data_IF_869398337590
#
_entry.id   IF_869398337590
#
_cell.length_a   1.000
_cell.length_b   1.000
_cell.length_c   1.000
_cell.angle_alpha   90.00
_cell.angle_beta   90.00
_cell.angle_gamma   90.00
#
_symmetry.space_group_name_H-M   'P 1'
#
loop_
_entity.id
_entity.type
_entity.pdbx_description
1 polymer ?
#
# COMPACT_ATOMS: atom_id res chain seq x y z
N UNK A 1 11.24 -14.60 12.22
CA UNK A 1 10.57 -14.14 11.68
C UNK A 1 10.52 -14.87 10.11
N UNK A 2 11.04 -15.33 9.48
CA UNK A 2 10.81 -16.34 8.48
C UNK A 2 10.51 -17.74 9.06
N UNK A 3 11.19 -18.02 10.01
CA UNK A 3 11.44 -19.75 10.49
C UNK A 3 10.36 -19.65 11.59
N UNK A 4 10.07 -18.51 12.18
CA UNK A 4 8.58 -18.98 13.04
C UNK A 4 7.77 -18.73 12.20
N UNK A 5 7.01 -18.32 11.23
CA UNK A 5 6.32 -17.91 10.45
C UNK A 5 5.96 -19.38 9.44
N UNK A 6 7.17 -20.09 9.47
CA UNK A 6 7.23 -21.31 8.97
C UNK A 6 6.90 -22.27 10.14
N UNK A 7 6.99 -22.40 10.97
CA UNK A 7 6.61 -23.02 12.43
C UNK A 7 4.78 -22.85 12.36
N UNK A 8 4.48 -21.61 12.37
CA UNK A 8 2.93 -21.83 12.33
C UNK A 8 2.30 -21.81 11.18
N UNK A 9 3.00 -22.12 10.24
CA UNK A 9 1.98 -23.22 9.20
C UNK A 9 2.34 -24.45 8.62
N UNK A 10 3.34 -25.18 9.46
CA UNK A 10 3.88 -26.15 9.50
C UNK A 10 2.81 -27.35 9.06
N UNK A 11 1.45 -27.37 10.08
CA UNK A 11 0.23 -28.10 9.79
C UNK A 11 -0.81 -27.97 8.42
N UNK A 12 -0.09 -26.86 7.99
CA UNK A 12 -0.65 -26.81 6.61
C UNK A 12 0.53 -26.95 5.55
N UNK A 13 1.47 -26.76 6.01
CA UNK A 13 2.66 -27.36 5.09
C UNK A 13 2.38 -28.26 4.35
N UNK A 14 2.63 -29.31 5.20
CA UNK A 14 2.62 -30.70 5.16
C UNK A 14 1.88 -31.40 4.10
N UNK A 15 0.94 -30.77 3.51
CA UNK A 15 0.22 -30.41 2.72
C UNK A 15 0.21 -30.68 0.82
N UNK A 16 1.64 -29.68 1.18
CA UNK A 16 1.87 -29.04 -0.11
C UNK A 16 3.72 -30.05 -0.39
N UNK A 17 4.17 -29.96 -1.93
CA UNK A 17 5.93 -30.48 -1.98
C UNK A 17 6.47 -29.57 -1.99
N UNK A 18 7.74 -29.69 -1.03
CA UNK A 18 9.08 -28.86 -0.84
C UNK A 18 9.27 -27.91 -2.19
N UNK A 19 8.62 -28.16 -3.48
CA UNK A 19 9.49 -27.71 -4.92
C UNK A 19 8.13 -26.53 -5.12
N UNK A 20 7.28 -26.41 -4.55
CA UNK A 20 6.09 -25.34 -4.78
C UNK A 20 6.19 -24.65 -3.46
N UNK A 21 6.72 -24.81 -2.67
CA UNK A 21 7.00 -23.53 -1.33
C UNK A 21 8.29 -23.33 -1.68
N UNK A 22 8.96 -24.12 -2.10
CA UNK A 22 10.72 -23.12 -2.63
C UNK A 22 10.12 -21.99 -3.90
N UNK A 23 9.52 -21.98 -4.96
CA UNK A 23 9.12 -21.84 -5.98
C UNK A 23 8.90 -20.11 -4.91
N UNK A 24 7.30 -20.35 -4.28
CA UNK A 24 6.78 -19.41 -3.50
C UNK A 24 7.83 -18.30 -2.94
N UNK A 25 8.50 -19.12 -2.14
CA UNK A 25 9.49 -18.53 -1.11
C UNK A 25 10.49 -17.33 -2.53
N UNK A 26 11.15 -18.20 -3.71
CA UNK A 26 12.24 -17.40 -4.34
C UNK A 26 11.53 -16.24 -5.26
N UNK A 27 9.56 -16.46 -5.10
CA UNK A 27 9.30 -15.49 -5.59
C UNK A 27 8.72 -13.86 -5.32
N UNK A 28 8.80 -14.18 -3.91
CA UNK A 28 8.37 -13.36 -2.75
C UNK A 28 10.00 -12.75 -2.86
N UNK A 29 11.00 -13.22 -2.31
CA UNK A 29 12.38 -12.52 -2.44
C UNK A 29 12.83 -12.32 -3.53
N UNK A 30 12.48 -12.73 -4.43
CA UNK A 30 12.98 -11.72 -5.85
C UNK A 30 12.08 -10.52 -6.03
N UNK A 31 10.89 -10.42 -5.53
CA UNK A 31 9.86 -9.36 -5.59
C UNK A 31 10.76 -8.51 -4.16
N UNK A 32 10.77 -8.81 -3.29
CA UNK A 32 12.11 -7.95 -2.36
C UNK A 32 12.65 -7.63 -3.01
N UNK A 33 13.34 -8.49 -3.14
CA UNK A 33 15.50 -7.66 -4.00
C UNK A 33 15.07 -6.64 -4.74
N UNK A 34 14.61 -6.56 -5.90
CA UNK A 34 13.70 -5.84 -7.00
C UNK A 34 13.11 -4.99 -6.35
N UNK A 35 12.61 -4.04 -4.98
CA UNK A 35 11.70 -3.31 -5.03
C UNK A 35 12.94 -2.32 -4.19
N UNK A 36 14.01 -3.05 -3.18
CA UNK A 36 15.12 -2.63 -2.22
C UNK A 36 16.36 -2.44 -3.88
N UNK A 37 16.45 -2.97 -4.96
CA UNK A 37 17.53 -2.17 -5.61
C UNK A 37 16.74 -0.99 -6.67
N UNK A 38 15.55 -1.23 -7.15
CA UNK A 38 14.96 -0.45 -7.88
C UNK A 38 14.67 0.95 -7.09
N UNK A 39 13.72 0.95 -5.61
CA UNK A 39 13.37 2.23 -5.32
C UNK A 39 13.53 2.15 -3.62
N UNK A 40 14.69 0.85 -3.20
CA UNK A 40 15.19 0.99 -2.03
C UNK A 40 16.72 1.34 -1.72
N UNK A 41 17.27 1.01 -0.76
CA UNK A 41 18.54 1.50 -0.07
C UNK A 41 19.70 0.72 -0.91
N UNK A 42 19.22 -0.44 -1.84
CA UNK A 42 20.08 -1.16 -2.73
C UNK A 42 20.33 -0.19 -3.91
N UNK A 43 20.01 0.78 -4.00
CA UNK A 43 20.08 1.31 -5.61
C UNK A 43 19.90 2.96 -5.37
N UNK A 44 19.77 3.52 -6.52
CA UNK A 44 20.46 4.86 -6.60
C UNK A 44 19.18 5.71 -6.94
N UNK A 45 17.64 5.31 -7.38
CA UNK A 45 16.22 6.00 -7.27
C UNK A 45 15.80 5.85 -5.82
N UNK A 46 16.47 6.07 -4.59
CA UNK A 46 15.38 5.91 -3.61
C UNK A 46 14.30 6.47 -2.93
N UNK A 47 13.29 5.59 -2.94
CA UNK A 47 11.83 6.55 -2.46
C UNK A 47 11.54 6.73 -0.95
N UNK A 48 11.37 7.46 -1.02
CA UNK A 48 11.26 7.87 1.07
C UNK A 48 10.01 6.74 1.33
N UNK A 49 8.84 6.58 0.71
CA UNK A 49 7.89 6.06 1.11
C UNK A 49 7.78 4.05 0.53
N UNK A 50 7.81 4.27 -0.92
CA UNK A 50 7.42 2.88 -1.76
C UNK A 50 9.05 2.13 -1.80
N UNK A 51 9.56 1.65 -0.79
CA UNK A 51 10.67 1.26 -0.79
C UNK A 51 10.88 -0.13 0.19
N UNK A 52 11.47 -1.15 0.19
CA UNK A 52 11.72 -2.46 1.07
C UNK A 52 11.27 -2.07 2.22
N UNK A 53 11.02 -0.96 2.84
CA UNK A 53 10.66 -1.09 4.49
C UNK A 53 8.99 -0.97 4.11
N UNK A 54 8.21 -0.47 3.29
CA UNK A 54 7.11 -0.47 3.19
C UNK A 54 6.37 -1.90 2.84
N UNK A 55 7.28 -2.55 2.34
CA UNK A 55 7.01 -3.98 1.76
C UNK A 55 7.16 -5.03 3.28
N UNK A 56 8.32 -4.49 4.03
CA UNK A 56 8.83 -4.87 5.77
C UNK A 56 7.37 -4.74 5.96
N UNK A 57 6.85 -3.46 6.71
CA UNK A 57 5.73 -2.92 7.05
C UNK A 57 4.38 -4.31 6.91
N UNK A 58 4.18 -4.06 5.62
CA UNK A 58 3.17 -4.96 4.87
C UNK A 58 3.22 -6.37 5.45
N UNK A 59 4.40 -7.18 4.91
CA UNK A 59 5.11 -8.27 5.56
C UNK A 59 4.75 -8.57 6.81
N UNK A 60 5.31 -8.22 7.14
CA UNK A 60 5.72 -7.92 8.74
C UNK A 60 4.71 -8.00 9.53
N UNK A 61 4.66 -6.61 10.52
CA UNK A 61 3.59 -6.67 11.74
C UNK A 61 2.05 -6.23 11.23
N UNK A 62 1.98 -5.99 9.92
CA UNK A 62 0.74 -5.73 9.58
C UNK A 62 0.07 -7.22 9.46
N UNK A 63 0.33 -8.06 8.60
CA UNK A 63 -0.40 -9.45 8.33
C UNK A 63 0.11 -10.70 9.36
N UNK A 64 1.04 -10.27 10.65
CA UNK A 64 1.25 -11.39 11.85
C UNK A 64 0.23 -10.48 12.34
N UNK A 65 -0.29 -9.27 12.59
CA UNK A 65 -1.43 -8.96 12.91
C UNK A 65 -3.04 -10.27 12.84
N UNK A 66 -2.79 -9.78 11.30
CA UNK A 66 -3.95 -10.26 10.63
C UNK A 66 -4.12 -11.65 10.87
N UNK A 67 -2.86 -12.44 10.98
CA UNK A 67 -3.04 -14.03 11.04
C UNK A 67 -2.98 -14.13 12.52
N UNK A 68 -2.75 -13.49 13.84
CA UNK A 68 -3.17 -13.53 15.35
C UNK A 68 -4.45 -13.22 15.49
N UNK A 69 -5.08 -12.32 14.58
CA UNK A 69 -6.84 -11.81 14.73
C UNK A 69 -7.82 -13.03 13.68
N UNK A 70 -7.38 -13.53 13.11
CA UNK A 70 -8.34 -14.14 12.27
C UNK A 70 -7.87 -16.12 12.12
N UNK A 71 -6.19 -16.67 12.50
CA UNK A 71 -5.87 -17.77 12.87
C UNK A 71 -5.49 -17.91 11.63
N UNK A 72 -4.31 -18.82 11.26
CA UNK A 72 -3.36 -19.32 10.01
C UNK A 72 -4.38 -20.04 9.37
N UNK A 73 -5.57 -20.63 10.13
CA UNK A 73 -6.83 -21.64 9.30
C UNK A 73 -7.83 -20.40 8.29
N UNK A 74 -8.06 -19.35 8.64
CA UNK A 74 -9.09 -18.73 8.15
C UNK A 74 -8.53 -18.80 6.44
N UNK A 75 -7.43 -18.96 6.27
CA UNK A 75 -6.85 -18.57 4.90
C UNK A 75 -5.66 -19.54 4.61
N UNK A 76 -6.20 -20.14 3.05
CA UNK A 76 -5.16 -21.47 2.46
C UNK A 76 -3.66 -20.90 2.22
N UNK A 77 -3.17 -22.08 1.94
CA UNK A 77 -0.90 -21.43 1.81
C UNK A 77 -1.15 -20.75 0.96
N UNK A 78 -2.25 -21.19 -0.37
CA UNK A 78 -1.89 -20.19 -1.80
C UNK A 78 -2.45 -18.55 -1.16
N UNK A 79 -3.33 -19.03 -0.68
CA UNK A 79 -3.88 -17.42 -0.33
C UNK A 79 -2.56 -16.23 0.22
N UNK A 80 -2.41 -16.95 1.44
CA UNK A 80 -1.22 -16.43 2.32
C UNK A 80 0.31 -16.21 1.51
N UNK A 81 0.36 -17.25 0.34
CA UNK A 81 1.18 -17.15 0.01
C UNK A 81 0.87 -15.91 -1.89
N UNK A 82 -0.29 -15.29 -1.75
CA UNK A 82 -0.69 -14.11 -2.67
C UNK A 82 -0.17 -12.92 -1.47
N UNK A 83 -1.03 -13.13 -0.85
CA UNK A 83 -0.91 -11.72 0.45
C UNK A 83 0.38 -11.32 0.71
N UNK A 84 1.90 -12.49 0.90
CA UNK A 84 3.22 -12.15 1.26
C UNK A 84 3.71 -11.90 -0.48
N UNK A 85 3.67 -12.23 -1.27
CA UNK A 85 3.89 -12.18 -2.63
C UNK A 85 2.98 -10.55 -3.08
N UNK A 86 1.88 -10.15 -2.85
CA UNK A 86 1.19 -9.07 -3.29
C UNK A 86 2.17 -8.00 -2.37
N UNK A 87 2.32 -8.00 -0.83
CA UNK A 87 2.95 -7.33 0.06
C UNK A 87 4.21 -6.79 -0.85
N UNK A 88 5.27 -7.80 -1.28
CA UNK A 88 6.33 -7.78 -1.95
C UNK A 88 6.18 -6.99 -3.44
N UNK A 89 5.15 -6.99 -4.20
CA UNK A 89 5.40 -6.75 -5.10
C UNK A 89 4.28 -5.84 -6.01
N UNK A 90 3.29 -5.34 -5.35
CA UNK A 90 2.59 -4.11 -5.76
C UNK A 90 3.17 -3.11 -5.87
N UNK A 91 4.23 -2.71 -5.53
CA UNK A 91 4.97 -1.53 -5.50
C UNK A 91 6.28 -2.09 -6.29
N UNK A 92 6.33 -2.47 -7.38
CA UNK A 92 7.85 -3.02 -8.06
C UNK A 92 7.91 -2.23 -8.87
N UNK A 93 6.99 -1.06 -9.24
CA UNK A 93 7.00 -0.20 -10.53
C UNK A 93 6.65 1.14 -10.02
N UNK A 94 7.27 2.49 -9.99
CA UNK A 94 6.64 3.58 -9.52
C UNK A 94 7.52 4.42 -10.40
N UNK A 95 6.65 5.71 -10.50
CA UNK A 95 7.12 6.66 -12.28
C UNK A 95 6.49 6.37 -12.87
N UNK A 96 6.28 5.37 -13.54
CA UNK A 96 5.43 5.04 -15.05
C UNK A 96 4.45 6.17 -15.30
N UNK A 97 4.78 6.87 -16.54
CA UNK A 97 4.19 7.68 -17.15
C UNK A 97 2.91 7.54 -16.90
N UNK A 98 1.98 8.95 -16.85
CA UNK A 98 0.17 8.59 -16.59
C UNK A 98 -0.13 8.27 -17.80
N UNK A 99 -0.78 6.75 -17.49
CA UNK A 99 -1.95 6.54 -18.49
C UNK A 99 -2.71 5.24 -18.16
N UNK A 100 -3.94 5.62 -18.09
CA UNK A 100 -4.96 5.57 -17.49
C UNK A 100 -5.77 4.55 -18.42
N UNK A 101 -5.87 3.16 -18.43
CA UNK A 101 -6.48 2.06 -18.80
C UNK A 101 -7.45 1.27 -17.90
N UNK A 102 -8.53 1.11 -18.52
CA UNK A 102 -9.74 0.46 -16.98
C UNK A 102 -9.67 1.14 -16.05
N UNK A 103 -8.93 1.93 -15.78
CA UNK A 103 -9.29 2.69 -14.46
C UNK A 103 -7.82 2.71 -13.36
N UNK A 104 -7.37 1.24 -13.88
CA UNK A 104 -5.87 0.78 -13.37
C UNK A 104 -4.68 1.88 -13.52
N UNK A 105 -3.95 2.26 -12.51
CA UNK A 105 -2.79 3.08 -12.63
C UNK A 105 -1.88 2.63 -13.22
N UNK A 106 -0.57 3.35 -13.85
CA UNK A 106 0.54 2.69 -15.11
C UNK A 106 0.98 1.79 -13.74
N UNK A 107 1.61 2.35 -12.64
CA UNK A 107 2.58 1.65 -11.38
C UNK A 107 1.89 0.19 -11.47
N UNK A 108 0.79 0.24 -11.37
CA UNK A 108 -0.24 -1.33 -10.61
C UNK A 108 -0.03 -1.80 -11.87
N UNK A 109 -0.08 -1.68 -13.43
CA UNK A 109 0.04 -2.11 -14.68
C UNK A 109 1.74 -2.61 -14.72
N UNK A 110 2.30 -1.77 -14.38
CA UNK A 110 3.71 -2.29 -14.45
C UNK A 110 3.91 -2.90 -13.56
N UNK A 111 3.42 -3.09 -12.23
CA UNK A 111 3.79 -3.75 -11.21
C UNK A 111 3.36 -5.28 -11.40
N UNK A 112 2.12 -5.09 -12.34
CA UNK A 112 1.55 -7.10 -12.46
C UNK A 112 2.41 -7.38 -13.57
N UNK A 113 3.08 -6.71 -14.42
CA UNK A 113 3.93 -6.99 -15.79
C UNK A 113 5.04 -7.46 -14.81
N UNK A 114 5.68 -6.95 -14.17
CA UNK A 114 6.90 -7.19 -13.64
C UNK A 114 6.80 -8.54 -12.97
N UNK A 115 5.49 -8.76 -11.70
CA UNK A 115 5.47 -10.27 -10.95
C UNK A 115 4.90 -11.06 -11.94
N UNK A 116 4.47 -11.32 -13.11
CA UNK A 116 4.04 -11.94 -13.58
C UNK A 116 5.49 -12.53 -14.16
N UNK A 117 6.27 -11.54 -14.88
CA UNK A 117 7.83 -12.07 -14.98
C UNK A 117 8.46 -12.64 -14.07
N UNK A 118 8.48 -12.29 -12.95
CA UNK A 118 8.97 -13.07 -11.79
C UNK A 118 8.49 -14.12 -11.29
N UNK A 119 7.26 -14.88 -11.49
CA UNK A 119 6.82 -15.81 -11.13
C UNK A 119 6.60 -16.97 -12.14
N UNK A 120 7.10 -16.84 -13.84
CA UNK A 120 7.91 -17.00 -14.90
C UNK A 120 8.95 -17.86 -14.44
N UNK A 121 10.03 -16.82 -13.70
CA UNK A 121 11.18 -16.72 -13.56
C UNK A 121 11.62 -18.18 -12.81
N UNK A 122 10.26 -18.00 -11.38
CA UNK A 122 10.33 -18.95 -10.60
C UNK A 122 9.81 -20.37 -10.79
N UNK A 123 9.28 -20.65 -12.20
CA UNK A 123 8.85 -22.10 -12.55
C UNK A 123 7.00 -21.96 -12.54
N UNK A 124 6.54 -20.73 -12.16
CA UNK A 124 4.81 -21.00 -12.53
C UNK A 124 4.50 -21.00 -13.55
N UNK A 125 3.14 -21.51 -14.10
CA UNK A 125 2.99 -21.25 -15.33
C UNK A 125 1.86 -20.83 -15.64
N UNK A 126 0.86 -19.79 -16.32
CA UNK A 126 -0.62 -19.95 -16.53
C UNK A 126 -1.70 -20.62 -16.60
N UNK A 127 -1.18 -21.97 -17.05
CA UNK A 127 -1.90 -23.22 -17.12
C UNK A 127 -1.89 -24.07 -15.80
N UNK A 128 -0.98 -23.99 -15.26
CA UNK A 128 -1.04 -25.27 -14.02
C UNK A 128 -1.19 -23.80 -12.78
N UNK A 129 -1.13 -22.76 -13.09
CA UNK A 129 -0.94 -21.61 -11.82
C UNK A 129 -2.25 -20.52 -11.85
N UNK A 130 -3.36 -20.87 -12.58
CA UNK A 130 -3.94 -19.76 -13.25
C UNK A 130 -4.36 -19.27 -12.06
N UNK A 131 -4.91 -19.23 -10.53
CA UNK A 131 -5.16 -19.36 -9.65
C UNK A 131 -4.10 -17.76 -8.95
N UNK A 132 -3.12 -18.09 -8.68
CA UNK A 132 -2.09 -17.29 -8.60
C UNK A 132 -2.03 -16.15 -9.46
N UNK A 133 -2.23 -16.45 -10.63
CA UNK A 133 -2.16 -15.00 -12.22
C UNK A 133 -3.27 -14.11 -12.00
N UNK A 134 -4.29 -14.68 -11.89
CA UNK A 134 -5.62 -14.12 -11.77
C UNK A 134 -5.53 -13.08 -10.39
N UNK A 135 -5.25 -14.18 -9.14
CA UNK A 135 -5.53 -13.66 -7.92
C UNK A 135 -4.38 -12.13 -7.62
N UNK A 136 -3.35 -12.45 -7.66
CA UNK A 136 -1.94 -11.59 -7.97
C UNK A 136 -2.34 -9.84 -8.67
N UNK A 137 -2.97 -10.46 -10.11
CA UNK A 137 -3.55 -9.36 -11.03
C UNK A 137 -4.83 -8.48 -10.74
N UNK A 138 -5.58 -9.08 -9.85
CA UNK A 138 -6.94 -8.76 -9.17
C UNK A 138 -6.42 -7.75 -7.63
N UNK A 139 -5.46 -8.68 -7.16
CA UNK A 139 -5.04 -7.42 -5.77
C UNK A 139 -4.51 -6.19 -6.12
N UNK A 140 -3.14 -6.25 -6.92
CA UNK A 140 -2.15 -5.21 -7.25
C UNK A 140 -3.45 -3.85 -7.99
N UNK A 141 -4.07 -5.17 -8.90
CA UNK A 141 -5.46 -3.82 -9.80
C UNK A 141 -5.82 -3.03 -8.37
N UNK A 142 -6.45 -3.78 -7.89
CA UNK A 142 -7.00 -3.15 -7.01
C UNK A 142 -6.95 -2.40 -5.77
N UNK A 143 -5.62 -2.29 -5.78
CA UNK A 143 -4.72 -1.25 -4.94
C UNK A 143 -4.57 -0.48 -5.73
N UNK A 144 -4.99 0.10 -7.12
CA UNK A 144 -5.15 1.32 -7.08
C UNK A 144 -5.84 2.37 -6.38
N UNK A 145 -5.35 3.67 -6.29
CA UNK A 145 -6.21 4.64 -6.18
C UNK A 145 -6.19 5.43 -7.20
N UNK A 146 -8.14 5.51 -7.32
CA UNK A 146 -8.60 6.49 -8.37
C UNK A 146 -8.14 7.75 -8.39
N UNK A 147 -7.14 8.18 -8.87
CA UNK A 147 -6.53 9.35 -8.51
C UNK A 147 -6.39 9.74 -10.20
N UNK A 148 -7.18 10.76 -10.96
CA UNK A 148 -7.02 10.57 -12.27
C UNK A 148 -6.13 12.17 -12.56
N UNK A 149 -5.19 12.22 -12.80
CA UNK A 149 -4.79 13.48 -13.33
C UNK A 149 -4.78 14.47 -14.31
N UNK A 150 -4.78 15.83 -13.76
CA UNK A 150 -4.82 16.85 -14.50
C UNK A 150 -3.84 16.13 -16.30
N UNK A 151 -4.07 16.87 -17.33
CA UNK A 151 -3.66 16.11 -18.64
C UNK A 151 -2.06 17.13 -18.26
N UNK A 152 -1.83 17.95 -17.45
CA UNK A 152 -0.46 18.87 -17.47
C UNK A 152 0.35 18.36 -16.31
N UNK A 153 0.65 17.20 -15.99
CA UNK A 153 1.82 16.61 -14.87
C UNK A 153 2.75 15.89 -15.82
N UNK A 154 3.68 16.54 -15.86
CA UNK A 154 5.00 15.88 -16.07
C UNK A 154 5.76 14.33 -15.84
N UNK A 155 4.74 14.23 -14.56
CA UNK A 155 5.25 12.82 -14.01
C UNK A 155 4.01 12.67 -12.63
N UNK A 156 3.15 11.05 -13.17
CA UNK A 156 1.78 10.77 -12.49
C UNK A 156 2.19 10.51 -10.78
N UNK A 157 1.73 11.71 -10.13
CA UNK A 157 1.78 11.77 -8.84
C UNK A 157 0.62 11.45 -7.78
N UNK A 158 0.49 10.37 -7.48
CA UNK A 158 -0.80 9.89 -7.11
C UNK A 158 -1.09 10.26 -5.75
N UNK A 159 0.09 10.49 -4.43
CA UNK A 159 0.03 11.14 -3.34
C UNK A 159 -0.59 12.92 -3.69
N UNK A 160 -0.14 13.74 -4.83
CA UNK A 160 -1.08 15.02 -5.26
C UNK A 160 -2.50 14.73 -5.60
N UNK A 161 -2.70 12.98 -5.88
CA UNK A 161 -4.12 13.08 -6.45
C UNK A 161 -5.29 12.25 -5.37
N UNK A 162 -4.10 12.16 -4.07
CA UNK A 162 -5.16 11.80 -3.29
C UNK A 162 -6.52 13.18 -2.71
N UNK A 163 -5.78 14.53 -2.99
CA UNK A 163 -7.03 15.55 -3.28
C UNK A 163 -8.09 15.34 -4.91
N UNK A 164 -7.91 14.39 -5.45
CA UNK A 164 -9.01 14.33 -6.35
C UNK A 164 -9.55 12.67 -6.34
N UNK A 165 -9.00 12.09 -5.84
CA UNK A 165 -9.16 10.03 -5.54
C UNK A 165 -10.69 10.42 -4.28
N UNK A 166 -10.85 8.82 -5.25
CA UNK A 166 -11.87 8.25 -4.45
C UNK A 166 -11.84 7.38 -3.63
N UNK A 167 -10.62 7.29 -3.19
CA UNK A 167 -9.74 5.75 -2.60
C UNK A 167 -9.73 4.76 -3.15
N UNK A 168 -9.24 3.85 -2.74
CA UNK A 168 -8.60 2.24 -3.45
C UNK A 168 -10.00 1.49 -4.42
N UNK A 169 -9.32 1.32 -5.21
CA UNK A 169 -10.43 0.53 -6.81
C UNK A 169 -11.25 -1.21 -5.75
N UNK A 170 -10.36 -1.32 -4.28
CA UNK A 170 -10.74 -2.55 -4.23
C UNK A 170 -12.29 -2.21 -3.74
N UNK A 171 -12.73 -1.66 -3.08
CA UNK A 171 -13.64 -1.21 -2.91
C UNK A 171 -14.80 -1.45 -4.21
N UNK A 172 -14.94 -1.54 -4.93
CA UNK A 172 -15.75 -1.44 -6.43
C UNK A 172 -15.01 -2.29 -7.31
N UNK A 173 -14.27 -2.94 -6.73
CA UNK A 173 -13.71 -3.96 -7.92
C UNK A 173 -14.83 -4.89 -8.36
N UNK A 174 -15.78 -5.15 -7.60
CA UNK A 174 -17.33 -6.10 -8.41
C UNK A 174 -17.81 -5.08 -9.45
N UNK A 175 -17.79 -3.90 -9.11
CA UNK A 175 -18.87 -3.16 -9.92
C UNK A 175 -17.87 -2.63 -11.32
N UNK A 176 -16.31 -2.96 -11.34
CA UNK A 176 -15.44 -3.18 -12.54
C UNK A 176 -15.94 -3.97 -13.56
N UNK A 177 -15.46 -5.11 -12.35
CA UNK A 177 -15.20 -6.65 -12.95
C UNK A 177 -17.28 -6.47 -13.72
N UNK A 178 -18.20 -6.18 -13.08
CA UNK A 178 -19.33 -5.98 -14.08
C UNK A 178 -19.46 -5.65 -15.71
N UNK A 179 -18.83 -4.68 -15.61
CA UNK A 179 -18.23 -3.73 -16.50
C UNK A 179 -17.37 -4.68 -17.79
N UNK A 180 -16.37 -5.36 -16.83
CA UNK A 180 -15.43 -5.81 -18.10
C UNK A 180 -14.98 -7.09 -18.35
N UNK A 181 -15.85 -8.01 -16.93
CA UNK A 181 -16.22 -9.36 -17.52
C UNK A 181 -17.38 -9.84 -17.08
N UNK A 182 -18.25 -9.84 -18.01
CA UNK A 182 -19.33 -10.31 -17.81
C UNK A 182 -19.51 -11.88 -17.70
N UNK A 183 -20.31 -12.11 -16.18
CA UNK A 183 -20.36 -13.80 -15.92
C UNK A 183 -18.84 -13.80 -15.15
N UNK A 184 -18.30 -13.09 -14.62
CA UNK A 184 -17.08 -12.93 -13.38
C UNK A 184 -17.47 -13.91 -12.21
N UNK A 185 -18.75 -13.93 -11.92
CA UNK A 185 -19.72 -14.62 -10.78
C UNK A 185 -19.51 -15.96 -10.45
N UNK A 186 -19.92 -16.35 -11.80
CA UNK A 186 -19.51 -17.75 -12.14
C UNK A 186 -18.50 -18.73 -11.72
N UNK A 187 -17.23 -17.59 -12.35
CA UNK A 187 -16.08 -17.92 -12.07
C UNK A 187 -15.66 -17.24 -10.48
N UNK A 188 -15.76 -19.03 -9.84
CA UNK A 188 -15.22 -19.17 -8.64
C UNK A 188 -13.98 -18.66 -8.03
N UNK A 189 -12.78 -18.59 -9.18
CA UNK A 189 -11.68 -18.42 -9.09
C UNK A 189 -11.52 -16.82 -9.15
N UNK A 190 -12.20 -16.25 -10.04
CA UNK A 190 -12.21 -15.01 -10.30
C UNK A 190 -13.05 -14.20 -8.75
N UNK A 191 -14.23 -14.99 -8.03
CA UNK A 191 -14.98 -14.63 -6.84
C UNK A 191 -14.22 -14.38 -6.03
N UNK A 192 -13.05 -15.11 -5.19
CA UNK A 192 -12.01 -15.62 -4.30
C UNK A 192 -11.31 -14.79 -4.88
N UNK A 193 -10.49 -14.66 -6.14
CA UNK A 193 -9.26 -13.15 -6.00
C UNK A 193 -9.90 -11.94 -5.48
N UNK A 194 -11.04 -11.39 -5.87
CA UNK A 194 -11.67 -10.67 -5.42
C UNK A 194 -11.75 -10.20 -4.05
N UNK A 195 -12.23 -10.92 -3.20
CA UNK A 195 -12.04 -11.08 -1.61
C UNK A 195 -10.73 -10.83 -1.23
N UNK A 196 -9.28 -11.82 -2.01
CA UNK A 196 -7.77 -11.54 -1.47
C UNK A 196 -8.12 -10.36 -1.83
N UNK A 197 -8.49 -9.40 -2.92
CA UNK A 197 -7.98 -8.20 -3.45
C UNK A 197 -8.75 -7.28 -2.48
N UNK A 198 -9.25 -7.13 -1.66
CA UNK A 198 -10.06 -6.18 -0.40
C UNK A 198 -9.08 -6.67 0.67
N UNK A 199 -8.53 -7.74 0.79
CA UNK A 199 -7.72 -7.85 1.96
C UNK A 199 -6.59 -7.07 1.61
N UNK A 200 -5.78 -7.41 0.25
CA UNK A 200 -4.12 -6.97 0.24
C UNK A 200 -4.97 -5.76 0.07
N UNK A 201 -5.61 -4.93 -0.49
CA UNK A 201 -6.16 -3.35 -0.39
C UNK A 201 -5.86 -3.02 1.39
N UNK A 202 -6.27 -4.25 2.73
CA UNK A 202 -6.80 -3.85 3.52
C UNK A 202 -5.47 -3.40 4.39
N UNK A 203 -4.50 -4.46 3.82
CA UNK A 203 -3.10 -5.01 3.61
C UNK A 203 -2.27 -3.61 3.73
N UNK A 204 -2.01 -3.28 2.88
CA UNK A 204 -1.95 -1.67 1.93
C UNK A 204 -1.80 -0.21 3.16
N UNK A 205 -3.18 -0.21 3.15
CA UNK A 205 -3.55 0.87 3.45
C UNK A 205 -3.67 0.96 5.14
N UNK A 206 -3.45 -0.33 5.72
CA UNK A 206 -3.68 -0.04 6.74
C UNK A 206 -2.63 0.46 8.19
N UNK A 207 -1.33 1.37 7.52
CA UNK A 207 -1.14 2.29 8.72
C UNK A 207 -2.09 3.39 9.05
N UNK A 208 -2.87 3.38 8.81
CA UNK A 208 -3.85 4.22 9.83
C UNK A 208 -4.07 3.62 10.99
N UNK A 209 -4.22 2.46 11.11
CA UNK A 209 -4.15 1.87 12.13
C UNK A 209 -3.07 0.71 12.66
N UNK A 210 -1.73 1.35 12.72
CA UNK A 210 -0.80 1.27 13.51
C UNK A 210 -0.27 2.20 14.51
N UNK A 211 0.07 2.14 15.53
CA UNK A 211 0.45 3.34 17.12
C UNK A 211 0.50 4.21 16.02
N UNK A 212 0.01 5.71 16.78
CA UNK A 212 0.45 6.75 16.17
C UNK A 212 1.56 7.54 16.17
N UNK A 213 2.58 7.22 16.70
CA UNK A 213 3.80 7.84 15.63
C UNK A 213 4.22 7.01 14.48
N UNK A 214 3.87 5.41 14.21
CA UNK A 214 4.39 5.07 13.36
C UNK A 214 3.57 5.44 12.48
N UNK A 215 2.14 5.50 12.44
CA UNK A 215 1.12 5.89 11.18
C UNK A 215 1.54 7.41 11.13
N UNK A 216 1.71 7.97 11.89
CA UNK A 216 2.74 9.88 11.25
C UNK A 216 4.03 9.48 10.78
N UNK A 217 4.65 8.76 11.29
CA UNK A 217 6.12 8.35 10.46
C UNK A 217 5.77 7.95 8.84
N UNK A 218 4.59 7.39 8.34
CA UNK A 218 4.39 6.79 7.52
C UNK A 218 3.92 8.04 6.38
N UNK A 219 2.87 8.62 7.25
CA UNK A 219 2.35 10.04 6.11
C UNK A 219 3.95 11.04 6.07
N UNK A 220 4.65 11.15 7.02
CA UNK A 220 5.88 12.18 7.04
C UNK A 220 6.96 11.20 5.53
N UNK A 221 6.85 10.22 5.61
CA UNK A 221 7.99 9.49 4.22
C UNK A 221 7.31 9.89 3.05
N UNK A 222 5.51 9.39 3.32
CA UNK A 222 4.61 9.72 1.92
C UNK A 222 4.54 10.88 1.42
N UNK A 223 5.00 11.97 2.61
CA UNK A 223 4.83 13.74 2.38
C UNK A 223 6.14 14.28 1.67
N UNK A 224 7.31 13.64 2.15
CA UNK A 224 8.64 13.43 1.31
C UNK A 224 8.95 13.02 -0.35
N UNK A 225 8.22 12.09 -0.71
CA UNK A 225 8.01 11.27 -1.90
C UNK A 225 7.50 12.08 -2.50
N UNK A 226 6.16 12.67 -2.07
CA UNK A 226 5.09 13.76 -3.04
C UNK A 226 6.48 14.88 -3.68
N UNK A 227 7.05 15.26 -2.51
CA UNK A 227 7.79 16.55 -2.89
C UNK A 227 9.15 16.33 -3.57
N UNK A 228 9.57 14.90 -3.51
CA UNK A 228 10.62 13.83 -4.69
C UNK A 228 9.86 13.92 -5.89
N UNK A 229 8.66 13.19 -6.21
CA UNK A 229 8.28 13.63 -7.38
C UNK A 229 7.68 14.46 -8.00
N UNK A 230 7.47 15.91 -7.28
CA UNK A 230 7.39 16.97 -7.67
C UNK A 230 8.57 17.87 -8.07
N UNK A 231 9.66 17.09 -8.07
CA UNK A 231 10.91 17.60 -7.95
C UNK A 231 11.02 19.11 -7.20
N UNK A 232 10.17 19.06 -5.93
CA UNK A 232 10.68 19.78 -4.78
C UNK A 232 11.61 19.83 -3.23
N UNK A 233 12.26 21.04 -3.10
CA UNK A 233 12.95 20.42 -2.36
C UNK A 233 12.51 20.81 -0.97
N UNK A 234 12.79 19.64 0.21
CA UNK A 234 11.94 20.08 1.47
C UNK A 234 12.48 21.75 1.99
N UNK A 235 13.67 22.24 1.90
CA UNK A 235 14.43 23.16 1.72
C UNK A 235 13.83 24.57 1.30
N UNK A 236 13.61 24.20 0.42
CA UNK A 236 12.58 25.39 -0.75
C UNK A 236 11.09 25.97 -0.27
N UNK A 237 11.36 27.34 -0.16
CA UNK A 237 9.91 27.73 0.22
C UNK A 237 8.71 27.95 -1.00
N UNK A 238 8.92 26.73 -2.11
CA UNK A 238 8.15 26.29 -2.72
C UNK A 238 7.37 24.90 -2.21
N UNK A 239 7.77 23.78 -1.24
CA UNK A 239 7.86 22.96 -0.47
C UNK A 239 7.00 23.40 0.15
N UNK A 240 6.55 24.28 1.15
CA UNK A 240 6.30 24.67 2.16
C UNK A 240 4.45 24.85 2.81
N UNK A 241 3.53 25.38 1.81
CA UNK A 241 2.24 25.14 1.67
C UNK A 241 1.80 24.09 1.14
N UNK A 242 2.66 23.30 0.20
CA UNK A 242 1.86 21.59 -0.41
C UNK A 242 2.09 21.28 0.85
N UNK A 243 3.54 21.02 1.59
CA UNK A 243 3.55 19.66 2.45
C UNK A 243 2.98 19.90 4.10
N UNK A 244 2.28 21.33 3.98
CA UNK A 244 1.60 21.82 5.38
C UNK A 244 0.08 21.15 4.73
N UNK A 245 -0.61 21.50 3.54
CA UNK A 245 -1.78 20.67 3.19
C UNK A 245 -1.68 19.46 3.12
N UNK A 246 -0.61 18.77 2.90
CA UNK A 246 -0.44 17.44 2.94
C UNK A 246 -0.77 16.85 4.19
N UNK A 247 -0.11 17.26 4.84
CA UNK A 247 -0.03 16.72 6.49
C UNK A 247 -1.22 17.19 7.36
N UNK A 248 -1.65 17.96 6.89
CA UNK A 248 -3.07 18.66 7.29
C UNK A 248 -4.37 17.85 6.61
N UNK A 249 -4.93 18.79 5.91
CA UNK A 249 -6.50 18.89 5.23
C UNK A 249 -6.11 17.13 4.15
N UNK A 250 -5.28 17.49 3.44
CA UNK A 250 -4.63 15.57 3.28
C UNK A 250 -4.68 14.27 4.00
N UNK A 251 -4.17 14.97 5.11
CA UNK A 251 -4.08 13.43 5.62
C UNK A 251 -5.94 12.84 6.69
N UNK A 252 -6.61 14.22 6.92
CA UNK A 252 -7.46 14.05 7.24
C UNK A 252 -8.85 13.88 6.10
N UNK A 253 -8.30 14.55 4.89
CA UNK A 253 -9.05 13.47 4.09
C UNK A 253 -8.79 12.05 3.65
N UNK A 254 -7.77 11.83 3.87
CA UNK A 254 -7.64 10.34 3.55
C UNK A 254 -8.18 9.14 5.04
N UNK A 255 -7.96 9.69 6.06
CA UNK A 255 -7.88 9.40 6.96
C UNK A 255 -10.03 9.40 7.73
N UNK A 256 -10.52 10.11 7.39
CA UNK A 256 -12.16 10.13 7.26
C UNK A 256 -12.91 10.30 6.38
N UNK A 257 -13.03 10.69 5.27
CA UNK A 257 -13.34 10.31 3.89
C UNK A 257 -12.87 9.51 3.32
N UNK A 258 -11.96 8.97 2.56
CA UNK A 258 -11.40 8.16 1.53
C UNK A 258 -11.08 6.54 1.87
N UNK A 259 -10.54 6.42 3.19
CA UNK A 259 -10.20 5.34 3.72
C UNK A 259 -11.07 4.24 4.62
N UNK A 260 -10.96 2.83 3.97
CA UNK A 260 -12.15 2.36 4.78
C UNK A 260 -11.62 0.97 4.60
N UNK A 261 -11.82 0.34 5.47
CA UNK A 261 -11.58 -1.40 5.03
C UNK A 261 -12.49 -1.87 4.49
N UNK A 262 -12.04 -2.64 3.40
CA UNK A 262 -13.00 -3.33 1.94
C UNK A 262 -13.52 -4.36 2.19
N UNK A 263 -12.76 -5.42 3.66
CA UNK A 263 -13.11 -6.43 3.94
C UNK A 263 -13.24 -6.65 5.70
N UNK A 264 -14.09 -7.85 5.60
CA UNK A 264 -14.29 -8.16 7.07
C UNK A 264 -13.08 -8.18 8.30
N UNK A 265 -12.04 -9.18 7.12
CA UNK A 265 -10.60 -9.48 7.71
C UNK A 265 -9.98 -8.13 8.16
N UNK A 266 -10.32 -7.69 7.45
CA UNK A 266 -9.29 -5.94 7.56
C UNK A 266 -9.81 -5.17 8.57
N UNK A 267 -11.28 -4.96 8.75
CA UNK A 267 -12.66 -4.28 9.71
C UNK A 267 -12.17 -5.11 11.19
N UNK A 268 -12.28 -6.49 11.24
CA UNK A 268 -11.85 -7.05 12.66
C UNK A 268 -10.73 -6.78 13.11
N UNK A 269 -9.43 -6.77 11.94
CA UNK A 269 -8.18 -6.35 12.72
C UNK A 269 -7.61 -4.93 13.05
N UNK A 270 -7.95 -4.23 12.14
CA UNK A 270 -7.12 -3.00 12.04
C UNK A 270 -8.28 -1.60 12.66
N UNK A 271 -9.73 -2.31 12.34
CA UNK A 271 -10.78 -0.56 12.81
C UNK A 271 -10.21 -0.34 14.52
N UNK A 272 -10.27 -1.14 15.37
CA UNK A 272 -9.81 -0.35 16.51
C UNK A 272 -8.59 0.39 16.41
N UNK A 273 -7.93 0.10 16.02
CA UNK A 273 -6.49 0.76 15.70
C UNK A 273 -6.72 2.14 15.25
N UNK A 274 -7.32 2.27 13.85
CA UNK A 274 -7.94 3.49 13.18
C UNK A 274 -8.72 4.10 14.55
N UNK A 275 -10.13 3.56 14.78
CA UNK A 275 -10.64 4.46 15.63
C UNK A 275 -9.63 5.16 16.90
N UNK A 276 -8.98 4.47 17.14
CA UNK A 276 -8.01 4.95 18.65
C UNK A 276 -7.35 6.31 17.76
N UNK A 277 -6.99 6.37 17.08
CA UNK A 277 -6.01 7.17 16.16
C UNK A 277 -6.80 9.00 15.90
N UNK A 278 -8.26 8.49 15.82
CA UNK A 278 -9.35 9.27 14.73
C UNK A 278 -8.83 11.05 15.90
N UNK A 279 -9.07 11.02 17.11
CA UNK A 279 -8.94 12.62 17.82
C UNK A 279 -7.56 12.51 17.75
N UNK A 280 -6.62 11.81 18.03
CA UNK A 280 -5.28 12.56 18.00
C UNK A 280 -4.68 13.12 16.33
N UNK A 281 -5.09 12.26 15.79
CA UNK A 281 -5.26 13.41 14.44
C UNK A 281 -5.54 14.37 14.11
N UNK A 282 -6.46 14.87 14.60
CA UNK A 282 -7.66 15.76 14.12
C UNK A 282 -6.82 17.06 15.83
N UNK A 283 -6.64 16.39 16.75
CA UNK A 283 -5.29 17.31 17.63
C UNK A 283 -4.00 17.62 16.32
N UNK A 284 -3.46 17.24 16.04
CA UNK A 284 -2.34 17.11 15.26
C UNK A 284 -2.54 17.93 14.30
N UNK A 285 -3.68 17.74 13.88
CA UNK A 285 -3.69 18.93 12.28
C UNK A 285 -4.23 20.23 12.43
N UNK A 286 -4.86 20.00 14.15
CA UNK A 286 -5.27 21.62 13.87
C UNK A 286 -4.20 22.26 15.05
N UNK A 287 -3.23 21.83 15.81
CA UNK A 287 -1.97 22.03 16.48
C UNK A 287 -0.97 22.61 15.26
N UNK A 288 -0.83 21.43 14.29
CA UNK A 288 -0.02 22.30 13.27
C UNK A 288 -0.52 23.35 12.47
N UNK A 289 -1.64 23.70 12.05
CA UNK A 289 -1.87 24.79 11.19
C UNK A 289 -1.78 25.87 12.36
N UNK A 290 -2.33 25.97 13.41
CA UNK A 290 -2.33 27.05 14.69
C UNK A 290 -0.64 27.42 14.61
N UNK A 291 0.46 26.11 15.22
CA UNK A 291 1.85 26.37 14.91
C UNK A 291 2.05 26.91 14.20
N UNK A 292 2.20 26.65 12.83
CA UNK A 292 2.63 27.66 11.58
C UNK A 292 1.88 28.71 11.49
N UNK A 293 0.50 28.84 11.56
CA UNK A 293 0.18 30.51 11.87
C UNK A 293 0.44 31.07 12.78
N UNK A 294 1.00 30.91 13.77
CA UNK A 294 1.50 31.75 15.20
C UNK A 294 3.06 32.09 14.66
N UNK A 295 3.55 31.60 13.54
CA UNK A 295 4.51 31.85 13.42
C UNK A 295 4.55 32.55 11.95
N UNK A 296 4.11 33.41 11.80
CA UNK A 296 3.74 33.88 10.22
C UNK A 296 3.32 33.41 9.31
N UNK A 297 3.21 32.09 8.90
CA UNK A 297 2.91 31.06 7.89
C UNK A 297 4.06 29.98 7.96
N UNK A 298 4.01 29.14 6.77
CA UNK A 298 5.11 28.06 6.06
C UNK A 298 5.36 28.82 5.49
N UNK A 299 7.04 28.72 5.91
CA UNK A 299 8.82 29.28 5.29
C UNK A 299 9.26 28.40 4.66
N UNK A 300 8.98 27.19 5.35
CA UNK A 300 9.42 25.97 4.41
C UNK A 300 8.98 24.96 4.48
N UNK A 301 9.13 23.46 3.89
CA UNK A 301 8.88 22.24 4.12
C UNK A 301 9.65 21.71 5.22
N UNK A 302 10.38 22.32 5.19
CA UNK A 302 11.44 21.69 6.28
C UNK A 302 10.79 21.95 7.96
N UNK A 303 10.45 22.96 7.94
CA UNK A 303 10.04 24.21 8.93
C UNK A 303 8.55 22.99 10.05
N UNK A 304 7.80 22.66 8.16
CA UNK A 304 6.62 21.89 8.51
C UNK A 304 6.89 20.53 9.17
N UNK A 305 7.88 20.19 8.50
CA UNK A 305 7.92 18.47 8.91
C UNK A 305 9.14 18.75 10.57
N UNK A 306 9.33 19.51 10.92
CA UNK A 306 10.11 19.84 12.17
C UNK A 306 9.02 20.40 13.53
N UNK A 307 8.08 20.97 13.08
CA UNK A 307 7.10 21.50 13.76
C UNK A 307 5.68 20.04 13.91
N UNK A 308 5.69 19.49 12.59
CA UNK A 308 4.67 17.78 12.63
C UNK A 308 5.62 16.91 14.00
N UNK A 309 6.44 17.07 13.65
CA UNK A 309 7.36 15.90 14.29
C UNK A 309 7.61 16.35 15.76
N UNK A 310 7.09 17.31 16.32
CA UNK A 310 7.34 17.84 17.40
C UNK A 310 5.91 17.67 18.04
N UNK A 311 4.72 17.97 17.24
CA UNK A 311 3.28 17.42 17.62
C UNK A 311 3.27 15.96 17.44
N UNK A 312 3.59 15.35 16.70
CA UNK A 312 2.94 13.79 16.92
C UNK A 312 4.39 13.51 18.33
N UNK A 313 5.40 13.57 18.34
CA UNK A 313 5.84 12.92 19.69
C UNK A 313 5.17 13.44 21.33
N UNK A 314 4.40 14.88 20.85
CA UNK A 314 3.68 15.03 22.42
C UNK A 314 2.31 14.43 22.36
N UNK A 315 2.01 14.33 21.95
CA UNK A 315 0.35 13.18 21.07
C UNK A 315 0.53 12.05 21.42
N UNK A 316 1.74 11.31 20.86
CA UNK A 316 2.09 9.89 21.03
C UNK A 316 2.44 9.49 22.36
#
# INVERSE_FOLDING_TARGET
MIDDRLARFAPQAAAHSDALLARARDAVLIAFCRVAFRHGSWGEDFHPYHNENHVVEILGPRTERLIDTVGVKALTPADWFLLALFAAAHDLRQREAPLFEAGIGSNERASVEEVTRILKTCGFTRRSHREIYVGIELMISGSTFDARPPASMLEYNTAELLVQSRGALARKLDKKLDQHAPGWRNDARVAHALMLARIAADLDTANVAEPFPESMASARRLCLEREMRSHRVPESAESAQPMLDFLTSGQERYFFELHRFSSDFGRRTFEAGKLANAEKLKTLTTELRNRIAAQGGPVSGVQVLETFREIVAAIG
#
